data_IF_925631397032
#
_entry.id   IF_925631397032
#
_cell.length_a   1.000
_cell.length_b   1.000
_cell.length_c   1.000
_cell.angle_alpha   90.00
_cell.angle_beta   90.00
_cell.angle_gamma   90.00
#
_symmetry.space_group_name_H-M   'P 1'
#
loop_
_entity.id
_entity.type
_entity.pdbx_description
1 polymer ?
#
# COMPACT_ATOMS: atom_id res chain seq x y z
N UNK A 1 -10.39 9.33 -9.15
CA UNK A 1 -10.88 8.43 -7.78
C UNK A 1 -9.91 7.04 -7.34
N UNK A 2 -10.30 6.88 -6.31
CA UNK A 2 -9.44 6.01 -5.40
C UNK A 2 -10.88 5.08 -4.84
N UNK A 3 -10.78 3.70 -5.26
CA UNK A 3 -11.87 2.90 -4.57
C UNK A 3 -10.60 1.81 -3.24
N UNK A 4 -10.88 1.78 -2.47
CA UNK A 4 -10.14 1.02 -1.15
C UNK A 4 -11.02 -0.21 -0.73
N UNK A 5 -10.84 -1.26 -0.68
CA UNK A 5 -11.66 -2.72 -0.45
C UNK A 5 -10.95 -3.11 0.63
N UNK A 6 -11.59 -3.91 1.89
CA UNK A 6 -10.81 -4.66 2.75
C UNK A 6 -11.49 -5.94 2.49
N UNK A 7 -10.22 -7.28 2.48
CA UNK A 7 -10.98 -8.74 2.32
C UNK A 7 -10.25 -9.20 3.39
N UNK A 8 -11.21 -9.93 4.33
CA UNK A 8 -10.78 -10.80 5.35
C UNK A 8 -10.31 -12.30 4.34
N UNK A 9 -9.00 -12.45 4.66
CA UNK A 9 -8.27 -14.16 4.07
C UNK A 9 -8.42 -14.96 5.52
N UNK A 10 -8.77 -14.52 6.32
CA UNK A 10 -8.47 -15.24 7.51
C UNK A 10 -7.33 -15.08 8.74
N UNK A 11 -6.43 -15.72 8.33
CA UNK A 11 -4.87 -15.14 8.78
C UNK A 11 -4.48 -14.31 8.20
N UNK A 12 -4.65 -12.95 6.83
CA UNK A 12 -4.05 -12.01 6.54
C UNK A 12 -5.40 -11.06 6.00
N UNK A 13 -5.16 -10.15 5.91
CA UNK A 13 -6.33 -8.77 5.39
C UNK A 13 -5.70 -7.92 4.15
N UNK A 14 -6.17 -8.20 3.21
CA UNK A 14 -5.99 -7.52 2.14
C UNK A 14 -6.48 -6.31 1.68
N UNK A 15 -5.96 -5.62 1.56
CA UNK A 15 -6.69 -4.10 1.33
C UNK A 15 -6.25 -3.58 -0.44
N UNK A 16 -7.23 -4.16 -1.13
CA UNK A 16 -7.55 -3.65 -2.34
C UNK A 16 -7.53 -2.52 -2.98
N UNK A 17 -6.49 -1.92 -3.92
CA UNK A 17 -6.65 -0.64 -4.29
C UNK A 17 -6.82 -0.31 -5.48
N UNK A 18 -8.10 0.67 -5.78
CA UNK A 18 -8.09 0.86 -7.13
C UNK A 18 -8.24 1.89 -7.85
N UNK A 19 -7.42 2.62 -9.15
CA UNK A 19 -7.79 3.48 -9.18
C UNK A 19 -6.30 4.41 -9.34
N UNK A 20 -6.54 5.77 -9.22
CA UNK A 20 -5.41 6.68 -8.65
C UNK A 20 -5.06 6.77 -7.32
N UNK A 21 -3.73 6.35 -7.01
CA UNK A 21 -3.36 6.44 -5.46
C UNK A 21 -2.82 7.92 -5.53
N UNK A 22 -3.32 9.39 -5.62
CA UNK A 22 -2.62 10.93 -6.17
C UNK A 22 -3.85 10.99 -5.01
N UNK A 23 -3.08 12.96 -4.88
CA UNK A 23 -3.63 13.92 -4.05
C UNK A 23 -4.44 13.61 -2.90
N UNK A 24 -5.28 13.99 -3.31
CA UNK A 24 -6.43 13.99 -1.90
C UNK A 24 -7.13 12.69 -1.34
N UNK A 25 -6.66 11.80 -2.65
CA UNK A 25 -6.83 10.31 -2.03
C UNK A 25 -6.05 9.53 -1.51
N UNK A 26 -4.86 10.18 -1.11
CA UNK A 26 -3.55 9.51 -0.71
C UNK A 26 -4.00 9.42 1.11
N UNK A 27 -4.29 10.49 1.50
CA UNK A 27 -4.78 10.63 3.28
C UNK A 27 -6.02 9.75 3.28
N UNK A 28 -7.05 9.18 2.24
CA UNK A 28 -8.27 8.35 2.46
C UNK A 28 -7.90 6.91 2.68
N UNK A 29 -6.41 6.81 2.10
CA UNK A 29 -5.55 5.17 1.72
C UNK A 29 -5.36 4.67 3.21
N UNK A 30 -4.22 6.00 3.66
CA UNK A 30 -3.86 6.29 4.95
C UNK A 30 -4.56 6.17 5.91
N UNK A 31 -5.83 6.78 6.60
CA UNK A 31 -6.57 6.76 7.23
C UNK A 31 -7.38 4.64 7.45
N UNK A 32 -7.78 4.59 5.83
CA UNK A 32 -8.06 3.26 5.72
C UNK A 32 -7.30 2.07 6.25
N UNK A 33 -5.54 2.81 6.08
CA UNK A 33 -4.39 1.59 6.77
C UNK A 33 -4.05 1.55 8.23
N UNK A 34 -4.71 3.11 8.89
CA UNK A 34 -4.38 3.37 10.00
C UNK A 34 -5.78 3.06 10.92
N UNK A 35 -6.51 2.85 10.31
CA UNK A 35 -8.19 1.94 11.35
C UNK A 35 -8.35 0.54 11.02
N UNK A 36 -7.51 0.21 9.98
CA UNK A 36 -7.20 -1.42 9.98
C UNK A 36 -6.25 -1.83 11.64
N UNK A 37 -5.03 -1.22 11.22
CA UNK A 37 -3.78 -1.79 12.20
C UNK A 37 -4.47 -1.05 13.61
N UNK A 38 -5.26 -0.41 13.68
CA UNK A 38 -6.14 -0.49 15.32
C UNK A 38 -7.18 -1.54 15.77
N UNK A 39 -7.67 -1.94 14.96
CA UNK A 39 -8.98 -3.27 14.74
C UNK A 39 -8.33 -4.58 14.83
N UNK A 40 -6.99 -4.97 13.96
CA UNK A 40 -6.44 -5.60 14.08
C UNK A 40 -4.94 -5.95 14.19
N UNK A 41 -3.96 -5.29 15.23
CA UNK A 41 -3.19 -5.67 15.54
C UNK A 41 -2.54 -7.01 15.46
N UNK A 42 -1.35 -7.04 14.92
CA UNK A 42 -0.57 -8.42 14.83
C UNK A 42 -0.85 -9.26 13.60
N UNK A 43 -1.98 -8.90 12.83
CA UNK A 43 -2.42 -9.53 12.19
C UNK A 43 -1.73 -8.58 10.16
N UNK A 44 -1.30 -9.73 9.59
CA UNK A 44 -0.54 -9.47 8.59
C UNK A 44 -1.53 -8.90 7.35
N UNK A 45 -0.97 -7.84 6.52
CA UNK A 45 -1.35 -6.74 5.71
C UNK A 45 -1.07 -7.08 4.56
N UNK A 46 -1.45 -6.97 3.21
CA UNK A 46 -1.48 -6.99 2.19
C UNK A 46 -1.88 -6.08 1.09
N UNK A 47 -1.67 -5.49 0.54
CA UNK A 47 -1.72 -3.85 -0.25
C UNK A 47 -1.70 -4.64 -1.66
N UNK A 48 -3.08 -4.44 -2.12
CA UNK A 48 -3.22 -4.97 -3.56
C UNK A 48 -3.05 -4.34 -4.81
N UNK A 49 -2.25 -3.61 -5.37
CA UNK A 49 -2.29 -2.79 -6.24
C UNK A 49 -2.58 -2.83 -7.95
N UNK A 50 -2.73 -3.68 -7.68
CA UNK A 50 -2.95 -4.89 -9.30
C UNK A 50 -3.76 -3.86 -10.31
N UNK A 51 -5.27 -3.43 -9.61
CA UNK A 51 -5.80 -1.75 -10.39
C UNK A 51 -5.70 -0.68 -9.95
N UNK A 52 -4.46 -0.70 -9.29
CA UNK A 52 -3.93 0.89 -9.13
C UNK A 52 -2.99 1.67 -10.66
N UNK A 53 -3.71 2.28 -11.17
CA UNK A 53 -3.50 3.36 -12.51
C UNK A 53 -2.09 4.19 -12.39
N UNK A 54 -2.02 4.15 -11.12
CA UNK A 54 -1.20 5.39 -10.81
C UNK A 54 -1.09 5.88 -9.07
N UNK A 55 0.66 6.72 -9.19
CA UNK A 55 0.57 6.79 -7.51
C UNK A 55 1.42 8.25 -7.77
N UNK A 56 0.99 9.04 -7.84
CA UNK A 56 2.31 10.32 -7.46
C UNK A 56 3.11 10.64 -6.42
N UNK A 57 4.23 10.95 -6.10
CA UNK A 57 5.09 11.34 -5.12
C UNK A 57 4.38 11.09 -4.13
N UNK A 58 3.14 12.06 -3.29
CA UNK A 58 2.57 11.33 -1.93
C UNK A 58 2.34 9.81 -1.71
N UNK A 59 1.91 9.49 -3.03
CA UNK A 59 1.15 7.86 -2.56
C UNK A 59 2.48 6.77 -2.79
N UNK A 60 3.26 7.22 -3.33
CA UNK A 60 4.62 6.86 -3.21
C UNK A 60 5.18 6.49 -1.50
N UNK A 61 5.28 8.03 -1.41
CA UNK A 61 5.65 7.96 0.43
C UNK A 61 4.77 7.41 1.37
N UNK A 62 3.59 7.80 1.29
CA UNK A 62 2.83 6.81 1.74
C UNK A 62 2.84 5.28 1.68
N UNK A 63 2.96 4.25 0.47
CA UNK A 63 3.16 3.16 0.50
C UNK A 63 4.57 2.66 1.01
N UNK A 64 5.37 3.48 1.01
CA UNK A 64 6.99 3.22 1.17
C UNK A 64 6.91 3.32 2.80
N UNK A 65 5.91 4.09 3.45
CA UNK A 65 5.34 3.85 5.01
C UNK A 65 5.06 2.73 5.42
N UNK A 66 3.92 2.11 4.60
CA UNK A 66 3.44 1.20 4.88
C UNK A 66 4.49 -0.57 4.96
N UNK A 67 5.27 -0.06 3.47
CA UNK A 67 6.40 -1.03 3.72
C UNK A 67 6.94 -1.59 5.37
N UNK A 68 7.53 -0.25 5.27
CA UNK A 68 8.17 -0.25 6.27
C UNK A 68 7.44 -0.69 7.92
N UNK A 69 6.30 -1.03 7.63
CA UNK A 69 5.90 -1.23 8.77
C UNK A 69 5.10 -2.79 8.75
N UNK A 70 5.86 -3.46 8.05
CA UNK A 70 5.72 -4.82 7.60
C UNK A 70 4.56 -5.31 6.68
N UNK A 71 3.85 -3.85 5.93
CA UNK A 71 2.92 -4.08 4.89
C UNK A 71 2.99 -4.83 3.78
N UNK A 72 2.56 -5.60 3.21
CA UNK A 72 2.99 -6.53 2.07
C UNK A 72 2.77 -5.71 0.25
N UNK A 73 3.14 -5.58 -0.12
CA UNK A 73 2.87 -4.63 -1.35
C UNK A 73 2.36 -5.37 -2.56
N UNK A 74 1.59 -5.59 -3.16
CA UNK A 74 1.64 -6.45 -4.33
C UNK A 74 1.42 -5.87 -5.91
N UNK A 75 1.23 -6.28 -7.02
CA UNK A 75 1.05 -6.00 -7.90
C UNK A 75 1.36 -6.49 -9.44
N UNK A 76 0.95 -6.75 -10.50
CA UNK A 76 0.87 -7.01 -11.70
C UNK A 76 1.36 -6.32 -12.85
N UNK A 77 0.97 -4.84 -12.61
CA UNK A 77 1.41 -3.86 -14.09
C UNK A 77 2.96 -3.47 -13.78
N UNK A 78 3.94 -3.18 -14.87
CA UNK A 78 5.32 -3.13 -15.10
C UNK A 78 5.17 -1.91 -14.10
N UNK A 79 4.52 -0.81 -13.85
CA UNK A 79 4.96 0.45 -13.96
C UNK A 79 4.65 0.48 -12.09
N UNK A 80 3.95 -0.41 -11.55
CA UNK A 80 3.54 -0.55 -10.55
C UNK A 80 4.99 -1.20 -9.57
N UNK A 81 5.20 -2.41 -10.54
CA UNK A 81 6.02 -3.42 -10.34
C UNK A 81 7.64 -2.45 -9.82
N UNK A 82 7.70 -1.36 -10.96
CA UNK A 82 8.94 -0.75 -10.82
C UNK A 82 8.44 0.20 -9.77
N UNK A 83 7.30 1.00 -9.27
CA UNK A 83 7.55 2.08 -7.76
C UNK A 83 7.25 0.58 -6.75
N UNK A 84 7.10 -0.43 -6.92
CA UNK A 84 7.04 -1.23 -5.78
C UNK A 84 8.68 -1.30 -5.60
N UNK A 85 9.53 -2.09 -6.76
CA UNK A 85 11.15 -1.98 -6.39
C UNK A 85 12.01 -0.92 -6.00
N UNK A 86 11.33 0.18 -6.96
CA UNK A 86 12.34 1.33 -5.98
C UNK A 86 12.03 1.89 -4.47
N UNK A 87 10.66 1.30 -4.03
CA UNK A 87 10.84 1.48 -2.35
C UNK A 87 11.42 0.54 -1.40
N UNK A 88 11.41 -0.77 -2.17
CA UNK A 88 12.22 -1.78 -1.55
C UNK A 88 13.47 -1.29 -1.44
N UNK A 89 13.77 -0.67 -2.46
CA UNK A 89 15.52 -0.95 -2.77
C UNK A 89 16.14 0.91 -1.58
N UNK A 90 14.97 1.55 -1.55
CA UNK A 90 15.22 2.77 -0.44
C UNK A 90 14.90 2.46 0.39
N UNK A 91 13.96 1.53 0.90
CA UNK A 91 13.76 1.07 2.39
C UNK A 91 15.17 -0.31 2.87
N UNK A 92 15.93 -0.57 1.85
CA UNK A 92 17.51 -1.74 1.93
C UNK A 92 18.54 -0.32 2.31
N UNK A 93 18.45 0.95 1.14
CA UNK A 93 19.49 1.65 1.48
C UNK A 93 19.44 2.40 2.90
N UNK A 94 18.18 2.86 3.58
CA UNK A 94 18.33 2.92 4.82
C UNK A 94 18.71 2.34 6.36
N UNK A 95 18.84 0.85 6.00
CA UNK A 95 19.08 0.60 7.06
C UNK A 95 20.43 -0.13 7.38
N UNK A 96 21.64 0.97 6.60
CA UNK A 96 22.56 0.89 6.64
C UNK A 96 22.90 1.77 7.62
#
# INVERSE_FOLDING_TARGET
MLRVTVEDLGTDLRLKVEGRLAGAWVPELEQSWRTLIRRSPGVSLIVDLTDTEFVDLAGTYLLSLMYRSGVQLRANSLYMKNVIAEITAQAGAKCI
#
